data_IF_908028626179
#
_entry.id   IF_908028626179
#
_cell.length_a   1.000
_cell.length_b   1.000
_cell.length_c   1.000
_cell.angle_alpha   90.00
_cell.angle_beta   90.00
_cell.angle_gamma   90.00
#
_symmetry.space_group_name_H-M   'P 1'
#
loop_
_entity.id
_entity.type
_entity.pdbx_description
1 polymer ?
#
# COMPACT_ATOMS: atom_id res chain seq x y z
N UNK A 1 21.11 8.95 28.33
CA UNK A 1 20.18 8.15 29.49
C UNK A 1 19.01 7.81 29.18
N UNK A 2 19.23 5.87 29.40
CA UNK A 2 18.09 5.09 29.14
C UNK A 2 16.66 5.66 29.58
N UNK A 3 15.46 5.42 29.03
CA UNK A 3 14.23 5.67 29.75
C UNK A 3 13.55 4.32 30.59
N UNK A 4 13.63 4.88 31.68
CA UNK A 4 13.51 3.65 32.53
C UNK A 4 12.18 2.50 31.96
N UNK A 5 11.98 1.52 32.11
CA UNK A 5 11.25 0.68 31.95
C UNK A 5 10.35 0.51 32.51
N UNK A 6 8.87 1.46 32.40
CA UNK A 6 7.70 1.44 32.72
C UNK A 6 6.90 -0.28 32.73
N UNK A 7 6.87 -0.66 33.41
CA UNK A 7 6.10 -1.91 33.77
C UNK A 7 4.58 -1.03 33.70
N UNK A 8 3.89 -1.45 32.90
CA UNK A 8 2.23 -1.38 33.32
C UNK A 8 1.76 -1.48 34.33
N UNK A 9 0.92 -0.37 34.87
CA UNK A 9 0.21 -0.86 36.50
C UNK A 9 -1.15 -1.43 35.65
N UNK A 10 -1.33 -2.15 36.96
CA UNK A 10 -2.56 -3.07 37.12
C UNK A 10 -3.85 -2.44 36.23
N UNK A 11 -3.90 -1.39 36.37
CA UNK A 11 -5.03 -0.33 35.62
C UNK A 11 -4.80 -0.20 33.82
N UNK A 12 -3.48 0.15 33.46
CA UNK A 12 -3.21 0.18 32.51
C UNK A 12 -3.27 -1.27 31.51
N UNK A 13 -3.00 -2.24 32.49
CA UNK A 13 -2.89 -3.79 31.49
C UNK A 13 -4.55 -4.17 31.73
N UNK A 14 -5.45 -3.72 32.69
CA UNK A 14 -6.51 -3.74 32.90
C UNK A 14 -7.47 -2.91 31.46
N UNK A 15 -6.78 -1.97 30.94
CA UNK A 15 -7.57 -1.11 30.03
C UNK A 15 -6.90 -2.10 28.80
N UNK A 16 -5.31 -2.52 28.37
CA UNK A 16 -5.17 -2.71 27.31
C UNK A 16 -5.49 -4.59 26.78
N UNK A 17 -6.62 -5.23 27.86
CA UNK A 17 -6.71 -6.43 28.19
C UNK A 17 -8.24 -6.21 27.58
N UNK A 18 -9.15 -5.22 27.47
CA UNK A 18 -10.36 -4.53 27.68
C UNK A 18 -9.99 -4.04 26.34
N UNK A 19 -9.71 -3.46 25.34
CA UNK A 19 -9.55 -3.45 24.30
C UNK A 19 -10.36 -4.54 23.14
N UNK A 20 -11.11 -3.53 22.44
CA UNK A 20 -12.02 -4.16 21.56
C UNK A 20 -11.83 -3.78 19.78
N UNK A 21 -12.01 -4.58 18.85
CA UNK A 21 -11.74 -3.92 17.29
C UNK A 21 -12.68 -4.50 17.12
N UNK A 22 -13.32 -3.45 16.02
CA UNK A 22 -14.31 -3.12 15.17
C UNK A 22 -13.77 -3.11 13.55
N UNK A 23 -14.73 -4.03 12.51
CA UNK A 23 -14.08 -4.14 11.69
C UNK A 23 -15.28 -2.62 11.47
N UNK A 24 -15.58 -1.97 9.99
CA UNK A 24 -16.20 -0.89 9.94
C UNK A 24 -16.75 -0.96 8.04
N UNK A 25 -18.11 -2.12 8.73
CA UNK A 25 -18.33 -2.56 6.95
C UNK A 25 -18.96 -1.18 7.19
N UNK A 26 -20.05 -0.68 7.48
CA UNK A 26 -21.31 0.19 7.30
C UNK A 26 -20.54 1.68 7.11
N UNK A 27 -21.96 2.06 6.54
CA UNK A 27 -21.46 3.78 5.73
C UNK A 27 -21.17 4.68 6.78
N UNK A 28 -21.77 4.55 8.17
CA UNK A 28 -21.68 5.59 9.00
C UNK A 28 -20.70 5.33 9.64
N UNK A 29 -19.91 4.27 10.44
CA UNK A 29 -19.05 4.18 10.63
C UNK A 29 -17.39 4.59 10.21
N UNK A 30 -17.93 4.13 8.48
CA UNK A 30 -16.86 4.50 7.68
C UNK A 30 -16.37 6.22 7.72
N UNK A 31 -17.67 6.86 7.66
CA UNK A 31 -17.65 8.27 7.60
C UNK A 31 -17.19 8.81 9.04
N UNK A 32 -17.66 8.55 9.70
CA UNK A 32 -16.75 8.94 10.95
C UNK A 32 -15.16 8.72 11.22
N UNK A 33 -15.07 7.41 10.25
CA UNK A 33 -13.67 6.95 10.40
C UNK A 33 -12.67 8.26 9.40
N UNK A 34 -13.45 8.56 8.11
CA UNK A 34 -12.96 9.37 7.50
C UNK A 34 -12.74 10.60 7.88
N UNK A 35 -13.72 11.60 8.52
CA UNK A 35 -13.68 12.48 9.46
C UNK A 35 -12.03 12.70 10.49
N UNK A 36 -11.79 11.79 10.97
CA UNK A 36 -11.32 11.09 12.04
C UNK A 36 -9.81 11.96 11.53
N UNK A 37 -9.51 11.02 10.34
CA UNK A 37 -8.45 10.76 9.53
C UNK A 37 -7.89 12.32 9.06
N UNK A 38 -9.15 12.57 8.19
CA UNK A 38 -8.75 14.19 7.73
C UNK A 38 -9.01 15.01 8.62
N UNK A 39 -9.02 15.15 9.50
CA UNK A 39 -8.88 16.05 11.12
C UNK A 39 -7.73 16.66 11.10
N UNK A 40 -6.66 15.37 10.70
CA UNK A 40 -5.33 14.95 11.28
C UNK A 40 -4.26 15.86 10.30
N UNK A 41 -3.79 17.32 11.10
CA UNK A 41 -2.95 18.03 9.94
C UNK A 41 -1.90 17.47 9.05
N UNK A 42 -1.60 16.22 9.25
CA UNK A 42 -0.24 15.60 8.68
C UNK A 42 -0.96 14.65 7.49
N UNK A 43 -1.93 14.14 7.27
CA UNK A 43 -2.70 13.36 6.68
C UNK A 43 -4.41 13.98 6.08
N UNK A 44 -4.21 14.66 5.05
CA UNK A 44 -5.26 15.22 4.76
C UNK A 44 -6.16 14.82 3.51
N UNK A 45 -5.69 13.39 3.43
CA UNK A 45 -6.67 12.32 2.29
C UNK A 45 -6.71 10.86 3.49
N UNK A 46 -8.36 10.87 3.62
CA UNK A 46 -8.93 9.34 4.44
C UNK A 46 -8.75 8.36 3.19
N UNK A 47 -8.76 8.34 1.88
CA UNK A 47 -8.60 8.00 0.50
C UNK A 47 -8.05 6.44 0.79
N UNK A 48 -8.30 5.46 0.64
CA UNK A 48 -7.78 4.00 0.67
C UNK A 48 -7.97 3.44 -1.08
N UNK A 49 -6.61 3.03 -1.66
CA UNK A 49 -6.63 2.37 -2.72
C UNK A 49 -7.08 1.30 -2.98
N UNK A 50 -7.82 0.90 -4.21
CA UNK A 50 -8.37 -0.28 -3.95
C UNK A 50 -8.91 -1.54 -2.97
N UNK A 51 -9.16 -2.93 -2.79
CA UNK A 51 -9.50 -3.77 -1.45
C UNK A 51 -8.95 -2.70 -0.44
N UNK A 52 -10.07 -2.66 0.56
CA UNK A 52 -9.87 -1.83 1.82
C UNK A 52 -10.56 -2.78 2.70
N UNK A 53 -9.90 -2.34 4.02
CA UNK A 53 -10.60 -2.65 5.45
C UNK A 53 -10.44 -1.50 6.35
N UNK A 54 -11.46 -0.93 7.11
CA UNK A 54 -11.50 0.26 7.91
C UNK A 54 -11.54 -0.66 9.43
N UNK A 55 -10.42 -0.46 10.37
CA UNK A 55 -10.58 -0.89 11.32
C UNK A 55 -10.65 0.35 12.50
N UNK A 56 -11.50 0.23 13.58
CA UNK A 56 -11.36 1.20 15.03
C UNK A 56 -10.66 0.25 16.21
N UNK A 57 -10.57 0.59 16.82
CA UNK A 57 -9.74 -0.10 18.38
C UNK A 57 -10.37 0.90 19.41
N UNK A 58 -11.50 0.40 20.01
CA UNK A 58 -11.88 0.97 21.09
C UNK A 58 -12.28 0.21 22.31
N UNK A 59 -11.97 1.52 23.46
CA UNK A 59 -12.13 1.04 24.89
C UNK A 59 -14.03 1.86 25.37
N UNK A 60 -14.37 0.78 26.02
CA UNK A 60 -15.43 1.55 26.30
C UNK A 60 -16.51 2.44 25.54
N UNK A 61 -16.38 1.62 24.29
CA UNK A 61 -17.16 2.38 23.14
C UNK A 61 -16.54 3.30 22.48
N UNK A 62 -15.20 4.47 23.47
CA UNK A 62 -14.48 5.42 22.67
C UNK A 62 -13.45 4.61 21.82
N UNK A 63 -13.73 5.10 20.66
CA UNK A 63 -12.77 5.00 19.74
C UNK A 63 -10.99 5.49 19.88
N UNK A 64 -10.17 4.84 20.14
CA UNK A 64 -8.61 4.92 20.33
C UNK A 64 -7.42 5.03 19.22
N UNK A 65 -8.02 4.18 18.64
CA UNK A 65 -7.18 4.29 17.57
C UNK A 65 -7.54 3.62 16.41
N UNK A 66 -7.29 3.86 14.90
CA UNK A 66 -8.01 3.69 13.67
C UNK A 66 -6.91 3.20 12.28
N UNK A 67 -7.44 2.07 12.10
CA UNK A 67 -6.33 1.47 11.41
C UNK A 67 -7.00 1.24 9.63
N UNK A 68 -6.29 1.49 8.84
CA UNK A 68 -7.02 1.33 7.64
C UNK A 68 -5.75 0.50 6.59
N UNK A 69 -6.39 -0.07 6.08
CA UNK A 69 -5.56 -1.74 5.31
C UNK A 69 -6.30 -1.20 3.48
N UNK A 70 -5.20 -1.54 2.67
CA UNK A 70 -5.51 -1.10 1.35
C UNK A 70 -4.77 -1.88 0.02
N UNK A 71 -5.41 -2.10 -0.84
CA UNK A 71 -4.38 -3.03 -1.94
C UNK A 71 -2.93 -2.43 -1.86
N UNK A 72 -1.62 -3.01 -2.05
CA UNK A 72 -0.43 -2.62 -2.36
C UNK A 72 -0.20 -1.55 -3.03
N UNK A 73 0.51 -0.91 -3.64
CA UNK A 73 1.40 -0.02 -4.17
C UNK A 73 2.11 -0.51 -5.33
N UNK A 74 1.67 -0.09 -6.84
CA UNK A 74 1.98 -0.72 -7.85
C UNK A 74 2.99 -1.52 -8.08
N UNK A 75 4.34 -0.40 -7.71
CA UNK A 75 5.56 -0.38 -8.21
C UNK A 75 6.25 0.04 -7.25
N UNK A 76 7.27 -0.84 -6.75
CA UNK A 76 8.01 -0.68 -4.80
C UNK A 76 9.25 -1.20 -5.37
N UNK A 77 10.73 -0.91 -5.98
CA UNK A 77 11.81 -1.59 -5.87
C UNK A 77 12.27 -2.37 -4.57
N UNK A 78 12.06 -1.48 -3.59
CA UNK A 78 12.56 -2.46 -2.13
C UNK A 78 11.65 -3.99 -2.02
N UNK A 79 10.22 -3.98 -2.16
CA UNK A 79 9.30 -4.84 -2.07
C UNK A 79 9.51 -5.90 -3.10
N UNK A 80 10.04 -5.58 -4.80
CA UNK A 80 10.47 -6.10 -6.06
C UNK A 80 11.68 -6.73 -5.09
N UNK A 81 12.23 -6.20 -4.91
CA UNK A 81 13.75 -7.07 -3.95
C UNK A 81 13.58 -8.09 -3.24
N UNK A 82 12.82 -7.76 -2.14
CA UNK A 82 12.32 -8.32 -1.40
C UNK A 82 11.80 -9.58 -1.45
N UNK A 83 10.53 -9.70 -2.33
CA UNK A 83 9.90 -10.73 -2.67
C UNK A 83 10.53 -11.42 -3.95
N UNK A 84 10.87 -10.87 -4.56
CA UNK A 84 12.49 -11.51 -5.86
C UNK A 84 11.37 -12.10 -7.39
N UNK A 85 10.10 -11.33 -7.39
CA UNK A 85 9.25 -12.20 -8.23
C UNK A 85 9.48 -11.16 -9.43
N UNK A 86 9.20 -12.11 -10.69
CA UNK A 86 9.08 -10.84 -11.90
C UNK A 86 7.95 -10.40 -11.70
N UNK A 87 7.90 -9.35 -13.22
CA UNK A 87 6.95 -8.49 -13.69
C UNK A 87 5.72 -9.06 -13.72
N UNK A 88 5.40 -10.62 -14.20
CA UNK A 88 4.38 -10.87 -14.42
C UNK A 88 3.53 -11.53 -13.18
N UNK A 89 4.12 -12.33 -11.98
CA UNK A 89 3.91 -12.53 -11.14
C UNK A 89 3.61 -11.62 -10.37
N UNK A 90 4.37 -10.71 -10.14
CA UNK A 90 3.83 -9.26 -9.60
C UNK A 90 2.37 -8.40 -9.81
N UNK A 91 2.20 -8.46 -11.58
CA UNK A 91 1.21 -8.19 -11.86
C UNK A 91 -0.41 -9.16 -11.68
N UNK A 92 -0.17 -10.45 -11.49
CA UNK A 92 -0.57 -11.59 -11.40
C UNK A 92 -1.09 -11.70 -9.82
N UNK A 93 0.12 -11.42 -9.00
CA UNK A 93 -0.10 -11.51 -7.27
C UNK A 93 -0.17 -10.51 -6.70
N UNK A 94 0.00 -9.22 -6.85
CA UNK A 94 0.09 -8.18 -5.85
C UNK A 94 -1.16 -7.77 -5.68
N UNK A 95 -2.43 -8.52 -5.33
CA UNK A 95 -3.38 -8.12 -4.60
C UNK A 95 -3.12 -8.96 -3.00
N UNK A 96 -2.45 -10.26 -3.13
CA UNK A 96 -2.02 -11.26 -1.85
C UNK A 96 -0.78 -10.31 -1.32
N UNK A 97 -0.33 -9.04 -1.59
CA UNK A 97 -0.03 -7.94 -0.30
C UNK A 97 -0.93 -7.04 -0.46
N UNK A 98 -0.45 -6.58 1.50
CA UNK A 98 -1.79 -5.72 1.66
C UNK A 98 -1.04 -4.59 2.23
N UNK A 99 -1.53 -3.29 2.21
CA UNK A 99 -0.80 -2.04 2.86
C UNK A 99 -1.22 -1.43 3.73
N UNK A 100 -0.64 -1.59 4.76
CA UNK A 100 -1.41 -0.35 6.75
C UNK A 100 -1.26 0.85 5.67
N UNK A 101 -1.93 1.47 5.30
CA UNK A 101 -2.26 2.69 4.64
C UNK A 101 -2.65 3.84 5.64
N UNK A 102 -3.07 3.58 6.53
CA UNK A 102 -3.43 4.70 7.55
C UNK A 102 -3.38 4.03 9.14
N UNK A 103 -2.78 4.55 10.08
CA UNK A 103 -2.28 3.75 11.84
C UNK A 103 -2.51 5.42 12.52
N UNK A 104 -3.51 5.68 13.32
CA UNK A 104 -3.73 6.72 13.68
C UNK A 104 -4.41 6.00 15.14
N UNK A 105 -3.52 6.86 16.28
CA UNK A 105 -3.52 7.13 17.56
C UNK A 105 -4.10 7.97 17.90
N UNK A 106 -5.46 7.75 18.39
CA UNK A 106 -6.30 8.82 18.77
C UNK A 106 -6.36 9.14 20.29
N UNK A 107 -6.19 8.10 21.26
CA UNK A 107 -5.68 8.56 22.51
C UNK A 107 -4.00 9.43 23.01
N UNK A 108 -4.32 9.91 23.71
CA UNK A 108 -2.81 10.38 24.61
C UNK A 108 -1.66 9.21 24.49
N UNK A 109 -0.59 9.72 23.50
CA UNK A 109 -0.12 8.94 23.93
C UNK A 109 1.24 8.44 25.58
N UNK A 110 1.03 9.72 25.87
CA UNK A 110 1.95 9.91 27.09
C UNK A 110 1.35 9.51 28.55
N UNK A 111 -0.29 8.88 28.37
CA UNK A 111 -0.87 8.45 29.29
C UNK A 111 -0.60 6.70 29.44
N UNK A 112 -0.52 6.20 27.81
CA UNK A 112 -0.49 4.92 27.75
C UNK A 112 0.35 4.89 26.33
N UNK A 113 1.80 4.26 26.81
CA UNK A 113 2.75 3.96 25.61
C UNK A 113 2.51 2.71 24.99
N UNK A 114 1.59 1.64 25.30
CA UNK A 114 1.46 0.42 24.51
C UNK A 114 0.32 0.11 23.39
N UNK A 115 -0.22 1.02 23.67
CA UNK A 115 -1.87 1.41 23.04
C UNK A 115 -1.76 1.01 21.19
N UNK A 116 -0.51 1.65 20.86
CA UNK A 116 -0.57 1.29 19.09
C UNK A 116 0.47 0.34 19.25
N UNK A 117 0.88 -0.23 19.88
CA UNK A 117 1.48 -2.15 20.05
C UNK A 117 0.10 -3.11 19.89
N UNK A 118 -0.68 -2.31 21.15
CA UNK A 118 -1.60 -3.63 21.31
C UNK A 118 -2.83 -3.26 20.08
N UNK A 119 -3.17 -2.13 19.59
CA UNK A 119 -4.07 -2.19 18.93
C UNK A 119 -3.53 -2.81 17.13
N UNK A 120 -2.42 -2.71 16.53
CA UNK A 120 -1.54 -2.94 15.50
C UNK A 120 -1.67 -4.77 16.02
N UNK A 121 -1.46 -5.43 17.13
CA UNK A 121 -1.79 -6.75 17.49
C UNK A 121 -3.36 -7.35 17.46
N UNK A 122 -4.19 -6.49 17.89
CA UNK A 122 -5.62 -6.84 17.63
C UNK A 122 -5.81 -7.39 16.08
N UNK A 123 -5.30 -5.55 15.31
CA UNK A 123 -5.99 -5.63 13.70
C UNK A 123 -5.31 -7.34 13.33
N UNK A 124 -3.78 -6.92 13.43
CA UNK A 124 -3.11 -8.33 12.74
C UNK A 124 -3.58 -9.88 12.96
N UNK A 125 -3.88 -9.60 14.52
CA UNK A 125 -4.35 -11.40 14.47
C UNK A 125 -5.75 -11.33 14.03
N UNK A 126 -6.67 -11.01 13.16
CA UNK A 126 -7.81 -11.05 12.53
C UNK A 126 -7.74 -10.68 11.08
N UNK A 127 -6.86 -9.85 10.53
CA UNK A 127 -6.28 -9.49 9.52
C UNK A 127 -6.82 -10.35 8.68
N UNK A 128 -5.74 -11.29 8.39
CA UNK A 128 -6.09 -12.70 7.22
C UNK A 128 -7.72 -12.82 7.36
N UNK A 129 -8.32 -13.52 8.27
CA UNK A 129 -9.58 -13.92 8.01
C UNK A 129 -10.80 -12.64 7.86
N UNK A 130 -10.62 -11.51 8.38
CA UNK A 130 -11.55 -10.52 7.69
C UNK A 130 -11.30 -9.78 6.31
N UNK A 131 -10.08 -9.92 5.86
CA UNK A 131 -9.58 -9.64 4.50
C UNK A 131 -10.08 -10.93 3.07
N UNK A 132 -10.06 -11.92 3.79
CA UNK A 132 -10.49 -13.63 3.29
C UNK A 132 -11.93 -13.37 3.33
N UNK A 133 -12.89 -12.97 4.05
CA UNK A 133 -14.34 -12.50 3.82
C UNK A 133 -14.86 -11.42 3.62
N UNK A 134 -13.67 -10.41 3.24
CA UNK A 134 -14.44 -9.20 2.49
C UNK A 134 -14.13 -9.27 0.85
N UNK A 135 -13.13 -10.11 0.48
CA UNK A 135 -12.88 -9.94 -0.57
C UNK A 135 -12.28 -11.18 -1.49
N UNK A 136 -12.49 -12.24 -0.47
CA UNK A 136 -12.80 -13.36 -0.96
C UNK A 136 -10.81 -14.29 -1.66
N UNK A 137 -10.14 -13.74 -1.46
CA UNK A 137 -8.73 -14.12 -1.32
C UNK A 137 -8.10 -13.73 -0.14
N UNK A 138 -6.85 -14.61 0.15
CA UNK A 138 -6.13 -14.48 1.42
C UNK A 138 -4.95 -12.94 0.70
N UNK A 139 -4.26 -13.02 1.73
CA UNK A 139 -3.48 -11.97 2.29
C UNK A 139 -2.05 -12.89 2.18
N UNK A 140 -0.80 -12.75 2.05
CA UNK A 140 0.00 -13.25 2.36
C UNK A 140 1.49 -12.50 2.75
N UNK A 141 1.38 -11.20 2.77
CA UNK A 141 2.45 -9.67 2.52
C UNK A 141 1.74 -8.82 3.09
N UNK A 142 2.34 -7.94 4.06
CA UNK A 142 1.86 -6.81 4.74
C UNK A 142 2.77 -5.70 3.98
N UNK A 143 2.67 -4.17 3.49
CA UNK A 143 3.59 -3.31 3.92
C UNK A 143 3.13 -2.48 4.23
N UNK A 144 4.06 -0.96 4.75
CA UNK A 144 3.71 -0.42 5.29
C UNK A 144 5.08 1.40 5.02
N UNK A 145 5.05 2.00 4.87
CA UNK A 145 5.46 3.18 4.59
C UNK A 145 5.12 3.97 6.05
N UNK A 146 6.81 4.31 6.16
CA UNK A 146 6.89 4.89 8.26
C UNK A 146 7.82 6.06 7.25
N UNK A 147 7.35 7.24 7.42
CA UNK A 147 7.72 8.42 7.51
C UNK A 147 8.69 8.70 8.69
N UNK A 148 10.37 8.38 8.34
CA UNK A 148 11.40 8.10 9.23
C UNK A 148 11.57 9.59 10.28
N UNK A 149 11.12 10.70 9.78
CA UNK A 149 11.50 11.80 10.30
C UNK A 149 10.60 12.43 11.21
N UNK A 150 8.87 11.82 11.36
CA UNK A 150 8.43 11.65 12.01
C UNK A 150 8.16 10.48 13.45
N UNK A 151 8.40 9.40 12.53
CA UNK A 151 8.35 8.07 13.46
C UNK A 151 9.36 6.91 13.03
N UNK A 152 9.33 6.15 14.15
CA UNK A 152 11.16 5.43 14.35
C UNK A 152 10.64 4.09 14.21
N UNK A 153 9.57 3.96 13.48
CA UNK A 153 8.64 2.52 13.06
C UNK A 153 8.74 1.56 13.93
N UNK A 154 9.21 1.98 15.37
CA UNK A 154 9.53 1.13 16.40
C UNK A 154 7.84 0.03 16.67
N UNK A 155 6.65 0.62 16.82
CA UNK A 155 5.54 -0.40 16.60
C UNK A 155 5.64 -1.78 15.44
N UNK A 156 6.22 -1.34 14.08
CA UNK A 156 6.14 -2.68 13.06
C UNK A 156 7.48 -3.31 13.41
N UNK A 157 8.42 -3.10 13.93
CA UNK A 157 9.26 -3.57 14.58
C UNK A 157 9.22 -5.05 15.50
N UNK A 158 8.26 -4.46 15.77
CA UNK A 158 8.08 -5.32 17.20
C UNK A 158 7.22 -6.79 16.96
N UNK A 159 6.63 -6.37 15.76
CA UNK A 159 5.74 -7.54 15.04
C UNK A 159 6.37 -7.91 13.61
N UNK A 160 8.18 -7.89 14.23
CA UNK A 160 8.60 -8.63 12.63
C UNK A 160 8.14 -7.83 11.59
N UNK A 161 8.70 -6.96 11.49
CA UNK A 161 9.00 -5.91 9.97
C UNK A 161 10.01 -5.67 9.96
N UNK A 162 10.60 -6.21 8.96
CA UNK A 162 11.79 -6.13 8.41
C UNK A 162 11.22 -4.41 7.29
N UNK A 163 12.61 -3.45 7.84
CA UNK A 163 12.83 -2.97 6.99
C UNK A 163 13.79 -2.93 5.80
N UNK A 164 12.83 -2.02 4.49
CA UNK A 164 13.77 -2.58 3.36
C UNK A 164 14.16 -1.15 2.18
N UNK A 165 14.63 -0.44 2.88
CA UNK A 165 14.75 1.21 2.53
C UNK A 165 13.78 2.21 1.91
N UNK A 166 14.43 3.20 1.78
CA UNK A 166 13.73 4.46 0.95
C UNK A 166 12.91 3.80 0.32
N UNK A 167 11.14 4.70 -0.43
CA UNK A 167 11.27 4.80 -1.68
C UNK A 167 11.27 5.80 -1.80
N UNK A 168 11.27 5.78 -3.29
CA UNK A 168 11.86 6.77 -4.58
C UNK A 168 11.14 8.39 -4.38
N UNK A 169 10.09 8.27 -3.02
CA UNK A 169 9.12 9.76 -2.78
C UNK A 169 8.58 10.26 -3.78
N UNK A 170 7.87 9.58 -4.49
CA UNK A 170 6.88 9.89 -5.36
C UNK A 170 5.42 10.05 -4.37
N UNK A 171 4.62 10.61 -4.68
CA UNK A 171 3.09 10.44 -4.09
C UNK A 171 2.47 10.62 -4.85
N UNK A 172 1.00 10.38 -5.14
CA UNK A 172 -0.15 10.23 -6.21
C UNK A 172 -0.72 11.61 -6.22
N UNK A 173 -0.69 12.43 -6.46
CA UNK A 173 -1.29 13.78 -6.83
C UNK A 173 -2.25 13.86 -7.17
N UNK A 174 -2.60 13.35 -8.60
CA UNK A 174 -4.34 13.06 -9.17
C UNK A 174 -4.45 11.65 -9.91
N UNK A 175 -5.87 11.37 -9.57
CA UNK A 175 -5.86 9.67 -10.68
C UNK A 175 -5.29 8.89 -10.87
N UNK A 176 -4.48 9.57 -11.67
CA UNK A 176 -3.08 8.58 -12.83
C UNK A 176 -2.01 9.79 -12.74
N UNK A 177 -1.80 10.26 -11.85
CA UNK A 177 -0.60 11.25 -11.78
C UNK A 177 0.50 11.10 -10.45
N UNK A 178 1.23 10.78 -10.33
CA UNK A 178 2.70 10.50 -9.29
C UNK A 178 3.70 11.88 -9.39
N UNK A 179 3.47 12.94 -8.55
CA UNK A 179 4.88 13.37 -8.47
C UNK A 179 6.13 13.24 -7.15
N UNK A 180 6.85 14.38 -7.68
CA UNK A 180 8.28 13.91 -6.81
C UNK A 180 7.70 14.74 -5.58
N UNK A 181 7.48 14.30 -4.08
CA UNK A 181 7.29 14.73 -2.81
C UNK A 181 8.25 14.96 -2.00
N UNK A 182 9.82 15.05 -2.23
CA UNK A 182 11.02 15.24 -1.39
C UNK A 182 10.77 14.55 -0.25
N UNK A 183 10.03 13.52 0.57
CA UNK A 183 9.90 13.28 1.48
C UNK A 183 9.91 11.20 1.31
N UNK A 184 11.17 10.61 0.96
CA UNK A 184 11.57 9.38 0.74
C UNK A 184 10.58 8.75 2.22
N UNK A 185 9.76 7.87 2.61
CA UNK A 185 9.25 6.64 3.57
C UNK A 185 9.98 5.29 3.68
N UNK A 186 10.63 4.89 4.51
CA UNK A 186 11.33 3.42 4.50
C UNK A 186 10.09 2.36 5.17
N UNK A 187 10.40 1.74 3.65
CA UNK A 187 9.27 1.02 3.19
C UNK A 187 9.63 -0.60 4.74
N UNK A 188 8.51 -0.51 5.54
CA UNK A 188 8.21 -2.13 6.01
C UNK A 188 7.76 -2.96 5.53
N UNK A 189 8.36 -4.22 5.83
CA UNK A 189 7.62 -5.29 4.48
C UNK A 189 7.22 -6.62 6.07
N UNK A 190 6.17 -7.76 5.83
CA UNK A 190 5.95 -8.53 6.55
C UNK A 190 5.72 -9.58 5.93
N UNK A 191 6.40 -10.74 5.54
CA UNK A 191 5.71 -12.08 5.98
C UNK A 191 4.61 -12.26 6.84
N UNK A 192 3.11 -13.33 6.07
CA UNK A 192 2.06 -13.59 7.62
C UNK A 192 2.35 -15.62 6.87
N UNK A 193 2.93 -15.94 6.22
CA UNK A 193 3.50 -16.99 6.34
C UNK A 193 4.85 -17.16 6.28
N UNK A 194 5.26 -18.35 6.41
CA UNK A 194 6.84 -18.68 6.31
C UNK A 194 7.25 -18.72 4.55
N UNK A 195 6.37 -19.57 4.12
CA UNK A 195 6.66 -19.36 2.64
C UNK A 195 6.32 -18.44 1.46
N UNK A 196 5.58 -17.47 2.46
CA UNK A 196 5.04 -16.76 1.66
C UNK A 196 5.90 -16.08 0.40
N UNK A 197 6.79 -15.79 0.57
CA UNK A 197 7.83 -15.16 -0.64
C UNK A 197 8.19 -16.13 -1.44
N UNK A 198 8.36 -17.37 -1.05
CA UNK A 198 9.07 -18.82 -1.82
C UNK A 198 7.93 -18.66 -2.91
N UNK A 199 6.02 -18.88 -2.31
CA UNK A 199 5.03 -18.89 -2.55
C UNK A 199 4.83 -18.07 -4.20
N UNK A 200 5.01 -16.61 -3.63
CA UNK A 200 5.28 -15.22 -4.45
C UNK A 200 6.37 -14.68 -5.69
N UNK A 201 6.87 -15.69 -5.52
CA UNK A 201 7.95 -15.76 -6.69
C UNK A 201 8.19 -17.00 -7.39
N UNK A 202 7.08 -18.20 -6.98
CA UNK A 202 7.49 -19.47 -7.54
C UNK A 202 6.78 -19.16 -9.03
N UNK A 203 7.25 -20.38 -9.83
CA UNK A 203 6.92 -20.38 -11.40
C UNK A 203 5.34 -20.16 -11.23
N UNK A 204 4.49 -21.22 -10.22
CA UNK A 204 3.42 -21.67 -9.75
C UNK A 204 2.75 -21.16 -8.42
N UNK A 205 1.35 -20.80 -8.28
CA UNK A 205 1.67 -20.58 -6.82
C UNK A 205 0.84 -21.99 -6.31
N UNK A 206 0.87 -22.67 -4.99
CA UNK A 206 0.43 -23.50 -4.45
C UNK A 206 -0.94 -23.68 -4.67
N UNK A 207 -1.14 -25.32 -4.90
CA UNK A 207 -2.58 -25.14 -5.22
C UNK A 207 -3.91 -24.73 -4.56
N UNK A 208 -3.58 -24.46 -3.25
CA UNK A 208 -5.18 -23.63 -2.85
C UNK A 208 -4.77 -22.43 -2.97
N UNK A 209 -4.29 -21.66 -3.82
CA UNK A 209 -3.61 -20.35 -4.00
C UNK A 209 -3.69 -20.22 -5.86
N UNK A 210 -4.06 -21.13 -6.69
CA UNK A 210 -3.87 -20.92 -8.28
C UNK A 210 -5.34 -20.18 -8.30
N UNK A 211 -6.39 -20.86 -7.83
CA UNK A 211 -7.81 -20.42 -7.95
C UNK A 211 -7.65 -18.53 -7.90
N UNK A 212 -7.12 -18.00 -6.85
CA UNK A 212 -6.78 -16.39 -6.60
C UNK A 212 -5.99 -15.94 -7.40
N UNK A 213 -5.65 -16.64 -8.26
CA UNK A 213 -4.45 -15.62 -8.92
C UNK A 213 -4.60 -14.89 -10.18
N UNK A 214 -4.36 -13.73 -10.56
CA UNK A 214 -5.47 -13.41 -11.45
C UNK A 214 -5.05 -13.20 -12.58
N UNK A 215 -5.76 -13.76 -13.57
CA UNK A 215 -5.44 -13.58 -14.88
C UNK A 215 -4.69 -12.63 -15.08
N UNK A 216 -3.78 -11.97 -16.14
CA UNK A 216 -2.98 -11.80 -17.23
C UNK A 216 -3.39 -11.51 -18.59
N UNK A 217 -4.60 -9.65 -18.41
CA UNK A 217 -4.62 -9.66 -19.95
C UNK A 217 -3.52 -9.66 -20.75
N UNK A 218 -3.67 -10.12 -22.13
CA UNK A 218 -3.01 -10.76 -23.05
C UNK A 218 -2.05 -9.34 -23.24
N UNK A 219 -0.37 -9.36 -23.25
CA UNK A 219 -0.12 -8.25 -23.64
C UNK A 219 -0.15 -8.28 -25.29
N UNK A 220 -0.66 -6.61 -24.95
CA UNK A 220 -1.11 -6.18 -26.29
C UNK A 220 0.14 -5.80 -27.17
N UNK A 221 0.80 -6.21 -27.88
CA UNK A 221 1.80 -6.40 -28.65
C UNK A 221 1.31 -5.90 -29.92
N UNK A 222 1.38 -4.56 -30.15
CA UNK A 222 1.12 -3.41 -31.52
C UNK A 222 2.09 -4.63 -32.46
N UNK A 223 1.22 -5.04 -33.51
CA UNK A 223 2.05 -5.71 -34.77
C UNK A 223 2.85 -4.56 -35.19
N UNK A 224 3.47 -4.59 -36.08
CA UNK A 224 4.39 -3.48 -36.63
C UNK A 224 3.40 -2.48 -37.75
N UNK A 225 2.55 -3.35 -38.16
CA UNK A 225 1.68 -2.57 -38.93
C UNK A 225 0.82 -1.69 -38.33
N UNK A 226 0.18 -1.77 -37.04
CA UNK A 226 -0.54 -0.98 -36.06
C UNK A 226 0.32 0.19 -35.41
N UNK A 227 1.59 -0.23 -35.13
CA UNK A 227 2.42 1.16 -35.21
C UNK A 227 2.47 1.93 -35.69
N UNK A 228 2.91 1.68 -37.29
CA UNK A 228 3.23 2.13 -38.31
C UNK A 228 1.61 3.24 -38.63
N UNK A 229 0.24 2.67 -38.30
CA UNK A 229 -0.95 3.24 -38.58
C UNK A 229 -0.84 4.55 -37.42
N UNK A 230 -0.55 3.95 -35.82
CA UNK A 230 -0.37 5.05 -35.00
C UNK A 230 0.19 6.26 -35.24
N UNK A 231 1.17 6.02 -36.09
CA UNK A 231 2.81 7.37 -36.33
C UNK A 231 2.01 7.60 -37.39
N UNK A 232 1.15 7.44 -38.13
CA UNK A 232 0.11 8.13 -39.18
C UNK A 232 -0.70 9.25 -38.24
N UNK A 233 -1.60 8.56 -37.91
CA UNK A 233 -2.36 9.00 -36.85
C UNK A 233 -1.71 10.43 -36.20
N UNK A 234 -0.51 10.28 -35.96
CA UNK A 234 -0.16 11.49 -34.91
C UNK A 234 0.84 12.29 -35.95
N UNK A 235 1.12 11.93 -36.94
CA UNK A 235 1.33 13.54 -37.81
C UNK A 235 0.45 14.04 -37.74
N UNK A 236 -1.24 14.36 -37.55
CA UNK A 236 -2.18 14.92 -37.69
C UNK A 236 -1.61 15.92 -36.66
N UNK A 237 -1.30 15.41 -35.62
CA UNK A 237 -1.11 16.45 -34.50
C UNK A 237 -0.51 17.32 -34.40
N UNK A 238 -0.95 19.02 -34.32
CA UNK A 238 -0.07 19.93 -34.41
C UNK A 238 0.68 20.24 -33.25
N UNK A 239 2.02 20.66 -33.73
CA UNK A 239 2.81 21.00 -32.86
C UNK A 239 3.32 22.25 -31.98
N UNK A 240 2.68 21.81 -30.39
CA UNK A 240 2.26 22.88 -29.92
C UNK A 240 3.47 23.35 -28.60
N UNK A 241 4.93 21.88 -28.73
CA UNK A 241 6.40 22.47 -28.09
C UNK A 241 6.58 23.59 -28.47
N UNK A 242 7.08 24.56 -27.62
CA UNK A 242 8.14 25.54 -27.97
C UNK A 242 9.92 24.76 -28.28
N UNK A 243 10.06 25.83 -29.25
CA UNK A 243 11.28 25.61 -30.11
C UNK A 243 12.40 24.53 -29.63
N UNK A 244 12.94 24.94 -28.15
CA UNK A 244 13.53 24.63 -26.89
C UNK A 244 13.07 22.51 -26.92
N UNK A 245 12.40 22.30 -26.61
CA UNK A 245 11.74 20.93 -26.51
C UNK A 245 11.83 20.16 -28.13
N UNK A 246 11.96 20.61 -29.00
CA UNK A 246 11.89 19.62 -30.31
C UNK A 246 12.77 18.81 -30.98
N UNK A 247 13.58 17.94 -30.35
CA UNK A 247 14.67 17.16 -30.65
C UNK A 247 14.02 15.60 -31.61
N UNK A 248 12.98 15.55 -31.86
CA UNK A 248 12.05 14.51 -32.22
C UNK A 248 10.90 14.99 -32.11
N UNK A 249 9.95 14.85 -33.61
CA UNK A 249 8.73 14.85 -34.24
C UNK A 249 7.72 14.54 -33.27
N UNK A 250 6.85 15.50 -33.14
CA UNK A 250 5.60 14.84 -31.99
C UNK A 250 4.88 13.67 -32.44
N UNK A 251 4.52 13.42 -33.12
CA UNK A 251 3.78 12.08 -33.48
C UNK A 251 4.87 11.10 -33.31
N UNK A 252 6.57 11.50 -33.73
CA UNK A 252 6.96 10.04 -32.95
C UNK A 252 6.76 9.77 -31.27
N UNK A 253 7.30 11.65 -30.36
CA UNK A 253 6.89 10.90 -29.24
C UNK A 253 6.04 10.38 -28.69
N UNK A 254 4.73 10.58 -29.78
CA UNK A 254 2.98 10.35 -29.18
C UNK A 254 3.27 9.16 -29.47
N UNK A 255 3.64 8.30 -30.96
CA UNK A 255 3.49 6.82 -31.13
C UNK A 255 4.74 5.97 -29.95
N UNK A 256 5.51 6.20 -29.56
CA UNK A 256 6.52 5.30 -28.75
C UNK A 256 5.91 5.60 -27.45
N UNK A 257 5.26 6.98 -26.97
CA UNK A 257 4.36 7.07 -25.78
C UNK A 257 3.20 6.27 -25.89
N UNK A 258 2.75 5.54 -26.51
CA UNK A 258 1.57 5.41 -27.27
C UNK A 258 1.59 3.32 -26.58
N UNK A 259 2.63 3.06 -27.98
CA UNK A 259 3.13 1.79 -27.89
C UNK A 259 4.29 1.54 -26.33
N UNK A 260 4.66 2.30 -25.92
CA UNK A 260 5.57 2.22 -24.79
C UNK A 260 4.07 1.66 -23.39
N UNK A 261 3.31 2.41 -23.20
CA UNK A 261 2.09 2.35 -22.33
C UNK A 261 1.41 1.00 -23.00
N UNK A 262 0.89 0.78 -23.82
CA UNK A 262 0.25 -0.56 -24.50
C UNK A 262 1.32 -1.73 -23.93
N UNK A 263 2.68 -1.55 -24.56
CA UNK A 263 3.28 -2.68 -23.90
C UNK A 263 3.52 -2.67 -22.66
N UNK A 264 3.25 -1.83 -21.67
CA UNK A 264 3.12 -2.48 -20.13
C UNK A 264 4.47 -1.70 -19.71
N UNK A 265 5.38 -1.14 -20.89
CA UNK A 265 6.92 -0.59 -20.02
C UNK A 265 6.59 1.54 -19.67
N UNK A 266 6.07 1.13 -18.71
CA UNK A 266 6.57 2.79 -17.98
C UNK A 266 7.78 3.29 -17.67
N UNK A 267 7.90 4.03 -18.94
CA UNK A 267 9.24 5.11 -18.82
C UNK A 267 9.61 5.18 -17.32
N UNK A 268 10.96 5.24 -17.29
CA UNK A 268 11.66 5.47 -15.70
C UNK A 268 11.85 7.10 -15.53
#
# INVERSE_FOLDING_TARGET
MAKPLRLPGIQEQQVLNELEIHLLLEPSPQDRWNGLVRDQPSRHNASLVGEQLRSAVSYQGQWLALLGWSGAAWHLRPREVWLNWSEDQRRGRLHFVVQNSRFLILADRTRFPNWGTRALKLCLDRLSEDWLAQHGHPILALESFVDGQLFRGTIYKAFNWTMRGPTAGFGRVAEDFYGPHQRPKQLGVRALHSQAREWLSAAELPAPLQGCEKSLPARWELAPEQLGSLRERFTQVTEFRKGQGKRHRIATVLARSAGAKMAGVMGG
#
